data_IF_900282478727
#
_entry.id   IF_900282478727
#
_cell.length_a   1.000
_cell.length_b   1.000
_cell.length_c   1.000
_cell.angle_alpha   90.00
_cell.angle_beta   90.00
_cell.angle_gamma   90.00
#
_symmetry.space_group_name_H-M   'P 1'
#
loop_
_entity.id
_entity.type
_entity.pdbx_description
1 polymer ?
#
# COMPACT_ATOMS: atom_id res chain seq x y z
N UNK A 1 16.87 -39.44 -35.14
CA UNK A 1 16.12 -38.19 -36.10
C UNK A 1 14.69 -37.66 -35.77
N UNK A 2 13.96 -38.77 -35.87
CA UNK A 2 11.91 -38.35 -35.56
C UNK A 2 11.44 -38.17 -34.43
N UNK A 3 12.52 -38.93 -33.58
CA UNK A 3 12.08 -38.68 -31.72
C UNK A 3 12.39 -37.25 -31.51
N UNK A 4 13.22 -36.44 -32.29
CA UNK A 4 13.64 -34.75 -31.65
C UNK A 4 13.00 -34.58 -32.40
N UNK A 5 12.67 -34.65 -33.15
CA UNK A 5 11.24 -33.36 -34.33
C UNK A 5 10.39 -33.76 -33.54
N UNK A 6 9.66 -34.91 -32.56
CA UNK A 6 8.34 -34.76 -32.39
C UNK A 6 8.71 -33.89 -30.70
N UNK A 7 9.87 -34.07 -29.95
CA UNK A 7 9.60 -33.41 -28.71
C UNK A 7 9.85 -32.12 -29.05
N UNK A 8 11.17 -31.49 -30.25
CA UNK A 8 11.01 -30.04 -30.74
C UNK A 8 9.27 -29.54 -30.70
N UNK A 9 8.36 -30.50 -31.97
CA UNK A 9 7.14 -30.10 -32.12
C UNK A 9 6.48 -29.48 -31.15
N UNK A 10 6.30 -30.87 -29.86
CA UNK A 10 5.78 -30.91 -28.77
C UNK A 10 5.89 -29.81 -27.83
N UNK A 11 7.10 -29.51 -28.18
CA UNK A 11 7.99 -27.72 -27.06
C UNK A 11 7.69 -26.96 -27.62
N UNK A 12 7.12 -26.59 -28.97
CA UNK A 12 6.94 -25.69 -29.96
C UNK A 12 5.38 -25.63 -29.88
N UNK A 13 4.36 -26.09 -29.44
CA UNK A 13 2.95 -26.85 -29.07
C UNK A 13 2.75 -26.37 -27.79
N UNK A 14 3.62 -26.38 -27.15
CA UNK A 14 3.52 -26.20 -25.31
C UNK A 14 4.12 -24.34 -25.64
N UNK A 15 4.80 -23.98 -26.15
CA UNK A 15 5.13 -22.57 -26.26
C UNK A 15 4.04 -21.49 -26.41
N UNK A 16 3.47 -22.01 -27.66
CA UNK A 16 2.14 -21.57 -28.44
C UNK A 16 0.75 -21.78 -27.72
N UNK A 17 0.69 -22.49 -26.66
CA UNK A 17 -0.76 -22.70 -25.75
C UNK A 17 -0.10 -22.40 -24.31
N UNK A 18 0.55 -21.57 -24.18
CA UNK A 18 0.50 -20.52 -22.88
C UNK A 18 -0.19 -19.86 -22.85
N UNK A 19 -1.36 -19.78 -22.05
CA UNK A 19 -2.19 -18.83 -21.80
C UNK A 19 -1.51 -17.14 -21.79
N UNK A 20 -2.40 -16.55 -22.23
CA UNK A 20 -1.84 -14.95 -22.63
C UNK A 20 -2.80 -14.35 -21.13
N UNK A 21 -1.83 -14.56 -20.08
CA UNK A 21 -2.01 -13.59 -18.75
C UNK A 21 -2.30 -12.18 -19.44
N UNK A 22 -3.97 -11.91 -19.24
CA UNK A 22 -4.31 -10.47 -19.63
C UNK A 22 -4.22 -10.19 -17.85
N UNK A 23 -3.01 -9.38 -17.86
CA UNK A 23 -3.52 -8.34 -16.73
C UNK A 23 -4.07 -6.93 -16.91
N UNK A 24 -5.37 -7.29 -15.99
CA UNK A 24 -6.27 -5.87 -16.17
C UNK A 24 -5.38 -4.94 -15.61
N UNK A 25 -4.29 -4.75 -15.01
CA UNK A 25 -3.79 -3.63 -14.29
C UNK A 25 -4.50 -2.82 -13.61
N UNK A 26 -5.50 -3.41 -12.58
CA UNK A 26 -5.98 -2.60 -11.80
C UNK A 26 -5.19 -2.35 -10.51
N UNK A 27 -5.20 -0.98 -9.90
CA UNK A 27 -4.53 -0.33 -8.63
C UNK A 27 -5.18 -0.30 -7.34
N UNK A 28 -6.34 -0.09 -7.65
CA UNK A 28 -7.11 -0.02 -6.54
C UNK A 28 -8.47 0.74 -6.26
N UNK A 29 -9.33 0.63 -5.88
CA UNK A 29 -10.43 1.75 -5.82
C UNK A 29 -11.11 1.81 -4.55
N UNK A 30 -12.01 3.04 -4.69
CA UNK A 30 -12.97 3.75 -3.34
C UNK A 30 -13.92 4.33 -3.89
N UNK A 31 -15.24 4.43 -3.19
CA UNK A 31 -16.36 5.02 -3.12
C UNK A 31 -16.38 6.34 -2.37
N UNK A 32 -16.72 7.51 -2.54
CA UNK A 32 -17.27 8.34 -1.85
C UNK A 32 -18.36 9.23 -2.40
N UNK A 33 -19.27 9.42 -1.30
CA UNK A 33 -20.68 9.94 -1.20
C UNK A 33 -20.76 11.65 -0.85
N UNK A 34 -21.50 12.49 -1.07
CA UNK A 34 -21.39 13.98 -0.74
C UNK A 34 -22.92 14.19 -0.49
N UNK A 35 -23.60 14.75 0.18
CA UNK A 35 -24.94 15.18 0.34
C UNK A 35 -25.05 16.20 -0.65
N UNK A 36 -26.38 15.93 -1.54
CA UNK A 36 -26.17 17.67 -2.31
C UNK A 36 -28.05 17.76 -1.56
N UNK A 37 -28.76 16.64 -1.16
CA UNK A 37 -29.97 17.15 -0.40
C UNK A 37 -30.49 16.00 0.26
N UNK A 38 -31.29 15.89 1.50
CA UNK A 38 -31.60 15.37 2.21
C UNK A 38 -31.77 13.93 1.55
N UNK A 39 -32.12 13.03 0.39
CA UNK A 39 -32.02 11.56 0.29
C UNK A 39 -31.23 11.86 -1.17
N UNK A 40 -30.85 13.15 -1.76
CA UNK A 40 -29.85 13.04 -2.83
C UNK A 40 -28.38 13.31 -2.69
N UNK A 41 -27.61 12.38 -3.25
CA UNK A 41 -25.97 12.23 -3.40
C UNK A 41 -25.56 12.50 -4.49
N UNK A 42 -24.65 12.81 -4.56
CA UNK A 42 -23.23 12.51 -5.52
C UNK A 42 -22.46 11.73 -5.22
N UNK A 43 -22.33 10.49 -6.03
CA UNK A 43 -21.72 9.31 -5.90
C UNK A 43 -20.29 9.12 -6.63
N UNK A 44 -19.44 8.92 -6.09
CA UNK A 44 -18.15 9.82 -6.97
C UNK A 44 -17.18 8.00 -6.72
N UNK A 45 -16.97 7.66 -8.18
CA UNK A 45 -16.01 6.32 -8.24
C UNK A 45 -14.79 6.54 -8.36
N UNK A 46 -13.61 6.42 -7.50
CA UNK A 46 -12.09 6.79 -7.85
C UNK A 46 -11.71 5.53 -7.56
N UNK A 47 -11.35 5.34 -9.40
CA UNK A 47 -10.70 3.69 -9.59
C UNK A 47 -9.06 4.27 -10.43
N UNK A 48 -8.57 3.21 -9.46
CA UNK A 48 -6.97 3.69 -9.66
C UNK A 48 -6.10 2.46 -10.70
N UNK A 49 -6.06 3.19 -12.08
CA UNK A 49 -5.50 1.93 -13.06
C UNK A 49 -4.04 1.97 -13.41
N UNK A 50 -3.34 1.39 -13.99
CA UNK A 50 -2.21 1.48 -15.49
C UNK A 50 -2.92 1.99 -15.93
N UNK A 51 -2.45 3.64 -16.68
CA UNK A 51 -2.79 4.48 -17.68
C UNK A 51 -2.56 3.54 -19.02
N UNK A 52 -2.44 2.51 -19.12
CA UNK A 52 -2.13 1.28 -20.41
C UNK A 52 -3.53 0.16 -20.01
N UNK A 53 -3.85 -0.09 -18.48
CA UNK A 53 -4.89 -0.86 -18.65
C UNK A 53 -6.13 -1.13 -19.63
N UNK A 54 -6.66 -2.09 -19.87
CA UNK A 54 -7.33 -2.77 -20.20
C UNK A 54 -8.66 -2.69 -19.63
N UNK A 55 -8.54 -2.47 -18.65
CA UNK A 55 -9.93 -1.91 -17.50
C UNK A 55 -10.50 -0.72 -17.87
N UNK A 56 -9.85 0.21 -18.04
CA UNK A 56 -10.06 2.03 -18.60
C UNK A 56 -10.92 1.66 -19.06
N UNK A 57 -12.66 2.02 -18.43
CA UNK A 57 -14.06 2.41 -19.22
C UNK A 57 -14.53 3.30 -19.28
N UNK A 58 -14.97 4.23 -20.38
CA UNK A 58 -15.67 5.21 -20.12
C UNK A 58 -16.83 5.32 -19.03
N UNK A 59 -17.65 4.23 -18.70
CA UNK A 59 -18.75 4.28 -17.72
C UNK A 59 -18.08 3.43 -16.57
N UNK A 60 -18.65 2.88 -15.82
CA UNK A 60 -18.86 1.79 -14.60
C UNK A 60 -20.33 1.89 -14.06
N UNK A 61 -20.64 0.55 -13.85
CA UNK A 61 -21.22 -0.03 -12.78
C UNK A 61 -21.36 0.11 -11.59
N UNK A 62 -22.44 0.55 -10.92
CA UNK A 62 -22.62 0.63 -9.70
C UNK A 62 -24.19 0.61 -8.70
N UNK A 63 -24.23 -0.04 -7.94
CA UNK A 63 -24.95 -0.42 -7.30
C UNK A 63 -25.25 -0.09 -6.06
N UNK A 64 -26.38 0.65 -6.11
CA UNK A 64 -26.62 1.59 -4.92
C UNK A 64 -27.04 1.42 -3.75
N UNK A 65 -27.05 0.01 -3.29
CA UNK A 65 -27.46 -0.93 -2.45
C UNK A 65 -29.10 -0.88 -1.96
N UNK A 66 -29.77 -0.10 -2.68
CA UNK A 66 -31.84 0.20 -3.09
C UNK A 66 -32.14 -0.60 -4.03
N UNK A 67 -31.44 -1.87 -4.56
CA UNK A 67 -32.38 -2.30 -5.83
C UNK A 67 -31.54 -1.54 -7.25
N UNK A 68 -31.43 -0.66 -6.90
CA UNK A 68 -30.83 0.62 -8.17
C UNK A 68 -29.84 0.23 -8.70
N UNK A 69 -29.44 -0.81 -10.09
CA UNK A 69 -27.68 -0.54 -10.46
C UNK A 69 -27.63 0.85 -11.60
N UNK A 70 -26.87 1.56 -11.24
CA UNK A 70 -27.12 2.66 -12.18
C UNK A 70 -25.47 2.62 -12.69
N UNK A 71 -25.19 3.75 -13.97
CA UNK A 71 -24.42 3.62 -14.83
C UNK A 71 -23.52 4.93 -14.60
N UNK A 72 -22.59 4.68 -13.87
CA UNK A 72 -21.91 6.42 -14.24
C UNK A 72 -20.84 6.40 -14.97
N UNK A 73 -20.62 7.98 -15.90
CA UNK A 73 -20.06 8.46 -16.64
C UNK A 73 -18.35 8.73 -16.23
N UNK A 74 -17.43 8.74 -16.76
CA UNK A 74 -16.01 8.94 -16.07
C UNK A 74 -16.27 10.51 -16.65
N UNK A 75 -16.20 11.14 -15.65
CA UNK A 75 -15.49 12.79 -15.24
C UNK A 75 -14.08 13.10 -16.00
N UNK A 76 -12.85 12.61 -15.22
CA UNK A 76 -11.82 13.08 -15.24
C UNK A 76 -10.76 11.54 -14.89
N UNK A 77 -9.55 11.46 -16.13
CA UNK A 77 -8.64 10.84 -15.65
C UNK A 77 -7.42 12.03 -15.57
N UNK A 78 -6.81 11.50 -14.49
CA UNK A 78 -5.59 12.15 -13.67
C UNK A 78 -4.43 11.37 -13.71
N UNK A 79 -3.44 11.66 -14.22
CA UNK A 79 -2.32 10.41 -14.04
C UNK A 79 -1.45 11.34 -12.50
N UNK A 80 -1.13 10.10 -11.67
CA UNK A 80 -0.58 9.67 -10.32
C UNK A 80 1.10 9.58 -10.44
N UNK A 81 1.46 10.88 -9.92
CA UNK A 81 3.14 10.19 -10.12
C UNK A 81 3.51 9.93 -9.06
N UNK A 82 4.80 9.27 -9.34
CA UNK A 82 5.36 8.66 -7.59
C UNK A 82 4.94 7.26 -7.20
N UNK A 83 5.38 6.31 -6.72
CA UNK A 83 5.17 4.89 -6.48
C UNK A 83 6.17 4.37 -7.66
N UNK A 84 6.35 2.76 -7.39
CA UNK A 84 6.95 1.68 -8.52
C UNK A 84 5.90 1.39 -8.86
N UNK A 85 4.80 2.15 -9.45
CA UNK A 85 3.89 1.25 -10.75
C UNK A 85 3.11 2.61 -11.11
N UNK A 86 2.99 3.32 -12.08
CA UNK A 86 2.21 3.88 -13.00
C UNK A 86 1.40 3.70 -12.72
N UNK A 87 0.45 4.76 -12.78
CA UNK A 87 -0.80 4.98 -11.87
C UNK A 87 -1.40 5.97 -12.33
N UNK A 88 -2.50 5.86 -13.04
CA UNK A 88 -3.88 6.67 -13.31
C UNK A 88 -5.06 6.91 -11.95
N UNK A 89 -6.12 7.68 -11.94
CA UNK A 89 -7.02 7.99 -11.05
C UNK A 89 -8.12 8.25 -12.22
N UNK A 90 -9.19 7.28 -12.45
CA UNK A 90 -10.38 7.54 -12.84
C UNK A 90 -11.37 7.55 -12.18
N UNK A 91 -11.73 8.97 -12.05
CA UNK A 91 -13.02 9.47 -11.76
C UNK A 91 -14.29 9.51 -12.33
N UNK A 92 -15.61 8.64 -11.95
CA UNK A 92 -16.50 8.66 -11.85
C UNK A 92 -17.73 9.17 -11.15
N UNK A 93 -18.33 9.88 -11.76
CA UNK A 93 -19.27 10.65 -10.86
C UNK A 93 -21.02 10.41 -11.44
N UNK A 94 -22.01 10.00 -10.46
CA UNK A 94 -23.19 10.42 -10.80
C UNK A 94 -24.13 10.66 -9.25
N UNK A 95 -25.51 11.24 -9.41
CA UNK A 95 -26.56 12.11 -8.75
C UNK A 95 -26.83 10.71 -8.40
N UNK A 96 -27.30 10.24 -7.55
CA UNK A 96 -28.16 9.35 -6.87
C UNK A 96 -29.44 9.59 -6.00
N UNK A 97 -30.41 9.36 -5.98
CA UNK A 97 -31.85 9.85 -4.99
C UNK A 97 -32.42 8.49 -4.63
N UNK A 98 -32.28 7.97 -2.90
CA UNK A 98 -32.37 7.19 -2.54
C UNK A 98 -34.09 7.51 -1.84
N UNK A 99 -34.76 6.37 -1.66
CA UNK A 99 -35.96 6.18 -1.43
C UNK A 99 -36.26 7.21 -0.04
N UNK A 100 -35.78 6.76 0.80
CA UNK A 100 -35.64 7.34 1.91
C UNK A 100 -34.99 6.63 2.99
N UNK A 101 -34.71 7.04 4.21
CA UNK A 101 -34.06 6.62 5.18
C UNK A 101 -33.35 4.89 5.05
N UNK A 102 -31.95 4.82 5.57
CA UNK A 102 -31.89 3.54 5.83
C UNK A 102 -30.26 3.94 5.95
N UNK A 103 -30.39 2.51 5.38
CA UNK A 103 -28.37 2.10 5.24
C UNK A 103 -28.16 1.04 4.03
N UNK A 104 -27.80 2.07 2.82
CA UNK A 104 -27.64 1.35 1.92
C UNK A 104 -26.00 1.42 1.74
N UNK A 105 -25.47 0.17 0.98
CA UNK A 105 -24.14 -0.27 0.89
C UNK A 105 -24.02 -0.06 -0.61
N UNK A 106 -23.34 0.93 -1.24
CA UNK A 106 -23.15 1.62 -2.34
C UNK A 106 -21.61 0.26 -3.04
N UNK A 107 -21.70 -0.45 -4.02
CA UNK A 107 -20.45 -1.33 -4.69
C UNK A 107 -20.16 -1.30 -6.14
N UNK A 108 -19.09 -0.81 -6.27
CA UNK A 108 -18.70 -0.75 -7.98
C UNK A 108 -17.53 -2.55 -7.73
N UNK A 109 -17.91 -2.76 -8.78
CA UNK A 109 -16.86 -4.34 -8.68
C UNK A 109 -15.90 -4.27 -10.45
N UNK A 110 -15.58 -4.78 -10.50
CA UNK A 110 -14.71 -5.02 -12.12
C UNK A 110 -13.74 -6.23 -11.46
N UNK A 111 -14.17 -6.98 -13.04
CA UNK A 111 -13.52 -8.47 -13.36
C UNK A 111 -11.86 -8.55 -12.93
N UNK A 112 -11.22 -9.34 -12.28
CA UNK A 112 -9.73 -10.07 -12.53
C UNK A 112 -9.02 -8.75 -11.68
N UNK A 113 -8.27 -8.86 -10.88
CA UNK A 113 -7.01 -8.09 -10.44
C UNK A 113 -6.04 -8.36 -11.30
N UNK A 114 -4.58 -7.68 -10.87
CA UNK A 114 -3.47 -7.82 -11.84
C UNK A 114 -2.74 -9.30 -11.54
N UNK A 115 -2.60 -10.23 -12.14
CA UNK A 115 -1.83 -11.52 -12.11
C UNK A 115 -0.72 -11.37 -11.09
N UNK A 116 -0.32 -12.02 -10.17
CA UNK A 116 0.92 -12.54 -9.12
C UNK A 116 0.80 -10.89 -7.95
N UNK A 117 -0.63 -10.52 -7.83
CA UNK A 117 -0.23 -10.40 -6.02
C UNK A 117 -0.20 -10.77 -5.41
N UNK A 118 0.82 -10.87 -4.57
CA UNK A 118 1.57 -11.53 -4.03
C UNK A 118 0.75 -12.28 -2.63
N UNK A 119 -0.26 -11.48 -1.96
CA UNK A 119 -1.13 -11.77 -1.10
C UNK A 119 -2.59 -12.25 -1.41
N UNK A 120 -2.42 -12.23 -2.83
CA UNK A 120 -4.12 -12.89 -2.95
C UNK A 120 -3.96 -14.23 -4.06
N UNK A 121 -4.27 -14.97 -3.74
CA UNK A 121 -4.26 -16.32 -4.28
C UNK A 121 -4.62 -16.14 -5.74
N UNK A 122 -4.52 -16.81 -6.70
CA UNK A 122 -4.90 -16.45 -8.58
C UNK A 122 -5.85 -15.14 -8.41
N UNK A 123 -4.36 -14.31 -8.42
CA UNK A 123 -5.22 -12.82 -8.33
C UNK A 123 -6.17 -12.14 -9.49
N UNK A 124 -5.18 -13.05 -10.40
CA UNK A 124 -6.31 -12.77 -12.26
C UNK A 124 -7.09 -13.31 -12.62
N UNK A 125 -7.95 -13.97 -11.16
CA UNK A 125 -9.62 -14.30 -11.12
C UNK A 125 -10.17 -13.49 -10.35
N UNK A 126 -9.49 -13.07 -9.27
CA UNK A 126 -10.20 -12.59 -8.37
C UNK A 126 -10.70 -10.83 -8.60
N UNK A 127 -11.98 -10.53 -8.39
CA UNK A 127 -12.19 -9.06 -8.76
C UNK A 127 -11.92 -8.25 -7.81
N UNK A 128 -12.57 -7.39 -7.84
CA UNK A 128 -11.91 -5.65 -7.19
C UNK A 128 -13.84 -5.39 -7.07
N UNK A 129 -13.60 -5.12 -5.57
CA UNK A 129 -15.41 -4.74 -5.54
C UNK A 129 -14.67 -3.14 -4.16
N UNK A 130 -15.14 -2.07 -4.79
CA UNK A 130 -15.57 -1.06 -3.96
C UNK A 130 -16.63 -0.77 -3.11
N UNK A 131 -16.15 -0.78 -1.89
CA UNK A 131 -17.55 -0.62 -1.15
C UNK A 131 -17.60 0.52 0.18
N UNK A 132 -18.66 1.35 0.13
CA UNK A 132 -19.12 2.20 0.85
C UNK A 132 -20.74 2.25 1.49
N UNK A 133 -20.83 2.21 2.78
CA UNK A 133 -22.17 2.18 3.61
C UNK A 133 -22.52 3.77 3.68
N UNK A 134 -22.97 3.88 3.53
CA UNK A 134 -24.50 5.28 3.35
C UNK A 134 -25.43 5.05 4.54
N UNK A 135 -25.54 6.02 5.69
CA UNK A 135 -26.37 6.12 6.57
C UNK A 135 -27.23 7.50 6.80
N UNK A 136 -28.31 6.96 6.22
CA UNK A 136 -29.60 8.38 5.70
C UNK A 136 -30.20 8.47 6.68
N UNK A 137 -29.90 9.40 7.99
CA UNK A 137 -31.23 9.16 9.70
C UNK A 137 -31.64 10.58 9.75
N UNK A 138 -32.68 11.22 9.73
CA UNK A 138 -33.38 12.16 9.65
C UNK A 138 -32.29 12.91 11.24
N UNK A 139 -32.25 11.81 12.23
CA UNK A 139 -31.91 12.77 13.51
C UNK A 139 -30.17 12.98 13.44
N UNK A 140 -29.12 12.29 12.66
CA UNK A 140 -27.98 12.43 12.56
C UNK A 140 -27.76 13.93 11.61
N UNK A 141 -28.63 14.73 10.39
CA UNK A 141 -28.69 15.09 9.83
C UNK A 141 -27.66 14.51 8.74
N UNK A 142 -27.39 15.79 7.49
CA UNK A 142 -26.89 14.61 6.36
C UNK A 142 -25.45 14.18 6.70
N UNK A 143 -24.96 13.09 5.94
CA UNK A 143 -23.53 13.05 5.67
C UNK A 143 -22.94 13.08 4.18
N UNK A 144 -21.51 13.28 4.78
CA UNK A 144 -20.90 13.56 3.10
C UNK A 144 -19.40 12.17 4.01
N UNK A 145 -19.33 11.58 2.59
CA UNK A 145 -18.27 10.58 3.08
C UNK A 145 -16.62 10.83 3.68
N UNK A 146 -16.32 10.37 4.60
CA UNK A 146 -14.55 11.25 4.81
C UNK A 146 -13.95 10.59 3.47
N UNK A 147 -13.18 11.51 3.33
CA UNK A 147 -12.05 11.69 1.96
C UNK A 147 -10.85 11.58 2.53
N UNK A 148 -10.27 10.56 2.21
CA UNK A 148 -8.99 9.99 1.96
C UNK A 148 -8.05 10.50 1.07
N UNK A 149 -7.25 12.13 1.53
CA UNK A 149 -6.66 13.19 0.31
C UNK A 149 -5.61 12.67 0.14
N UNK A 150 -4.59 11.48 0.41
CA UNK A 150 -3.05 11.45 -0.21
C UNK A 150 -3.19 9.97 -1.07
N UNK A 151 -2.61 10.25 -2.30
CA UNK A 151 -2.92 9.67 -3.49
C UNK A 151 -2.63 7.82 -3.12
N UNK A 152 -3.19 6.83 -3.24
CA UNK A 152 -2.54 5.36 -3.37
C UNK A 152 -1.27 5.32 -3.43
N UNK A 153 -0.45 6.21 -4.43
CA UNK A 153 0.93 5.75 -4.77
C UNK A 153 1.95 6.38 -3.70
N UNK A 154 1.74 7.25 -2.98
CA UNK A 154 1.98 7.97 -1.71
C UNK A 154 2.45 7.02 -1.24
N UNK A 155 3.42 6.70 -0.78
CA UNK A 155 4.31 5.44 0.47
C UNK A 155 5.95 6.08 0.34
N UNK A 156 6.01 6.01 1.40
CA UNK A 156 7.09 6.11 2.26
C UNK A 156 8.09 5.26 3.25
N UNK A 157 9.47 4.72 3.47
CA UNK A 157 10.11 4.07 4.24
C UNK A 157 10.00 5.11 5.65
N UNK A 158 10.19 4.80 6.59
CA UNK A 158 10.78 5.34 8.07
C UNK A 158 11.09 4.18 8.88
N UNK A 159 12.60 4.49 8.70
CA UNK A 159 13.29 3.39 10.25
C UNK A 159 13.13 1.77 9.23
N UNK A 160 13.06 1.77 8.06
CA UNK A 160 12.33 0.36 7.49
C UNK A 160 10.94 -0.11 7.42
N UNK A 161 10.58 0.94 7.96
CA UNK A 161 8.88 0.42 7.89
C UNK A 161 8.31 1.23 6.49
N UNK A 162 7.75 0.60 5.75
CA UNK A 162 6.71 1.18 4.75
C UNK A 162 5.64 1.51 5.33
N UNK A 163 5.36 3.32 5.03
CA UNK A 163 4.53 4.17 5.68
C UNK A 163 3.44 4.68 4.52
N UNK A 164 2.08 4.14 4.87
CA UNK A 164 1.18 5.51 3.84
C UNK A 164 -0.16 5.97 4.59
N UNK A 165 0.15 7.41 4.41
CA UNK A 165 -0.72 8.02 5.51
C UNK A 165 -1.53 8.70 4.20
N UNK A 166 -3.15 8.13 4.94
CA UNK A 166 -4.00 8.46 4.05
C UNK A 166 -4.71 10.12 4.18
N UNK A 167 -4.24 10.59 5.26
CA UNK A 167 -4.63 12.06 5.42
C UNK A 167 -5.91 11.88 5.60
N UNK A 168 -6.94 11.08 5.88
CA UNK A 168 -8.54 11.03 5.92
C UNK A 168 -8.91 12.49 6.85
N UNK A 169 -9.69 12.81 6.14
CA UNK A 169 -10.86 13.96 6.64
C UNK A 169 -12.15 13.95 6.27
N UNK A 170 -12.85 14.27 7.21
CA UNK A 170 -14.53 14.63 7.23
C UNK A 170 -15.12 15.92 7.00
N UNK A 171 -15.93 16.30 6.41
CA UNK A 171 -16.82 17.84 6.79
C UNK A 171 -17.60 18.26 7.28
N UNK A 172 -18.26 17.32 7.88
CA UNK A 172 -19.38 17.42 8.28
C UNK A 172 -19.15 17.53 9.91
N UNK A 173 -17.55 17.06 10.88
CA UNK A 173 -17.21 17.30 11.97
C UNK A 173 -17.39 15.92 12.32
N UNK A 174 -17.43 15.10 11.56
CA UNK A 174 -17.30 13.34 12.65
C UNK A 174 -15.92 12.97 13.09
N UNK A 175 -16.20 12.02 14.09
CA UNK A 175 -14.93 11.32 14.50
C UNK A 175 -14.54 10.35 13.73
N UNK A 176 -13.37 10.28 13.07
CA UNK A 176 -12.84 9.01 12.31
C UNK A 176 -12.72 8.11 13.33
N UNK A 177 -12.67 6.97 12.63
CA UNK A 177 -11.61 5.39 13.31
C UNK A 177 -11.60 4.74 12.42
N UNK A 178 -9.74 4.05 11.86
CA UNK A 178 -9.56 2.87 11.11
C UNK A 178 -9.16 2.06 11.63
N UNK A 179 -9.60 0.78 10.48
CA UNK A 179 -9.18 -0.34 10.83
C UNK A 179 -8.45 -0.91 9.42
N UNK A 180 -7.33 -1.72 9.51
CA UNK A 180 -6.82 -2.83 8.04
C UNK A 180 -7.62 -4.14 8.11
N UNK A 181 -8.23 -4.08 6.99
CA UNK A 181 -9.51 -5.06 6.65
C UNK A 181 -8.80 -5.91 5.40
N UNK A 182 -9.39 -7.16 5.13
CA UNK A 182 -9.58 -7.97 4.23
C UNK A 182 -10.03 -7.07 2.73
N UNK A 183 -9.12 -6.95 2.00
CA UNK A 183 -10.33 -6.56 0.79
C UNK A 183 -10.87 -7.37 0.10
N UNK A 184 -11.87 -6.76 -0.42
CA UNK A 184 -13.43 -7.09 -0.74
C UNK A 184 -12.75 -7.95 -1.88
N UNK A 185 -13.61 -9.16 -2.69
CA UNK A 185 -13.73 -9.60 -4.57
C UNK A 185 -14.99 -9.85 -4.71
N UNK A 186 -14.99 -11.38 -5.36
CA UNK A 186 -16.23 -11.79 -5.61
C UNK A 186 -17.57 -11.82 -4.66
N UNK A 187 -18.38 -11.08 -5.34
CA UNK A 187 -19.87 -10.73 -4.40
C UNK A 187 -19.73 -9.98 -3.43
N UNK A 188 -18.59 -8.89 -3.54
CA UNK A 188 -18.23 -8.33 -2.54
C UNK A 188 -17.72 -8.83 -1.48
N UNK A 189 -17.31 -9.91 -0.88
CA UNK A 189 -17.07 -10.86 -0.07
C UNK A 189 -15.62 -10.73 0.30
N UNK A 190 -15.06 -10.98 1.69
CA UNK A 190 -13.49 -11.02 1.70
C UNK A 190 -13.29 -11.87 1.03
N UNK A 191 -12.00 -11.43 0.14
CA UNK A 191 -10.86 -12.65 -0.98
C UNK A 191 -10.26 -13.96 -0.21
N UNK A 192 -11.09 -15.42 -0.35
CA UNK A 192 -10.37 -16.28 0.39
C UNK A 192 -9.41 -16.27 0.16
N UNK A 193 -8.83 -17.00 1.07
CA UNK A 193 -7.18 -16.98 1.55
C UNK A 193 -6.23 -15.90 1.31
N UNK A 194 -6.47 -14.76 1.20
CA UNK A 194 -5.95 -13.70 1.33
C UNK A 194 -5.07 -13.26 2.97
N UNK A 195 -3.97 -12.69 3.04
CA UNK A 195 -3.04 -12.96 3.94
C UNK A 195 -2.37 -11.03 3.62
N UNK A 196 -2.53 -11.23 5.44
CA UNK A 196 -1.70 -9.39 5.12
C UNK A 196 -0.35 -9.26 4.78
N UNK A 197 0.30 -8.03 3.87
CA UNK A 197 1.12 -8.20 3.50
C UNK A 197 2.88 -9.27 4.19
N UNK A 198 2.73 -9.06 5.60
CA UNK A 198 3.89 -9.73 6.79
C UNK A 198 3.26 -11.43 6.47
N UNK A 199 2.88 -12.18 6.47
CA UNK A 199 2.13 -13.52 5.87
C UNK A 199 2.41 -13.82 4.82
N UNK A 200 2.36 -12.83 4.20
CA UNK A 200 2.78 -13.34 2.68
C UNK A 200 4.43 -13.12 2.00
N UNK A 201 4.82 -12.39 3.33
CA UNK A 201 6.59 -12.33 2.88
C UNK A 201 7.51 -13.03 3.53
N UNK A 202 8.08 -14.30 3.40
CA UNK A 202 8.90 -14.94 4.21
C UNK A 202 10.05 -13.73 5.52
N UNK A 203 10.39 -13.72 6.33
CA UNK A 203 10.69 -12.91 7.40
C UNK A 203 10.58 -11.78 7.27
N UNK A 204 9.48 -10.94 7.18
CA UNK A 204 8.85 -9.68 7.32
C UNK A 204 8.01 -9.59 8.60
N UNK A 205 7.94 -8.52 9.22
CA UNK A 205 7.78 -8.73 10.68
C UNK A 205 6.14 -8.30 10.56
N UNK A 206 5.97 -7.09 11.23
CA UNK A 206 4.41 -6.83 11.30
C UNK A 206 3.59 -5.92 10.71
N UNK A 207 2.32 -5.62 10.21
CA UNK A 207 1.63 -4.54 9.60
C UNK A 207 0.64 -4.17 10.17
N UNK A 208 0.05 -3.13 10.17
CA UNK A 208 -1.47 -2.64 11.20
C UNK A 208 -1.47 -1.28 10.88
N UNK A 209 -2.87 -0.50 10.82
CA UNK A 209 -3.17 0.82 10.32
C UNK A 209 -3.45 1.48 11.96
N UNK A 210 -2.87 2.38 11.84
CA UNK A 210 -3.36 3.03 13.10
C UNK A 210 -4.76 3.92 13.30
N UNK A 211 -5.65 3.68 14.26
CA UNK A 211 -6.58 3.28 14.08
C UNK A 211 -7.33 5.10 14.20
N UNK A 212 -6.08 5.91 14.60
CA UNK A 212 -6.91 7.29 14.86
C UNK A 212 -6.79 8.10 13.44
N UNK A 213 -5.50 7.81 12.85
CA UNK A 213 -5.63 8.61 11.59
C UNK A 213 -5.12 7.74 10.42
N UNK A 214 -5.60 6.64 10.37
CA UNK A 214 -5.51 5.10 9.31
C UNK A 214 -3.93 5.11 8.52
N UNK A 215 -3.02 5.66 9.13
CA UNK A 215 -1.47 5.29 8.67
C UNK A 215 -1.26 4.06 8.88
N UNK A 216 -0.81 3.77 7.37
CA UNK A 216 -0.75 2.08 7.70
C UNK A 216 0.67 1.69 7.74
N UNK A 217 1.09 0.70 7.97
CA UNK A 217 2.41 0.45 8.67
C UNK A 217 2.65 -0.69 8.42
N UNK A 218 4.27 -0.82 7.70
CA UNK A 218 4.60 -2.37 7.38
C UNK A 218 5.64 -2.49 7.39
N UNK A 219 6.49 -2.73 8.52
CA UNK A 219 7.39 -3.29 9.08
C UNK A 219 8.49 -4.39 8.33
N UNK A 220 9.22 -3.49 7.69
CA UNK A 220 10.52 -4.55 6.85
C UNK A 220 10.43 -5.46 6.19
N UNK A 221 9.25 -4.95 5.22
CA UNK A 221 9.33 -5.64 3.85
C UNK A 221 10.22 -6.27 2.92
N UNK A 222 10.46 -7.70 3.18
CA UNK A 222 11.17 -8.46 2.35
C UNK A 222 11.24 -8.57 1.28
N UNK A 223 10.28 -8.61 0.24
CA UNK A 223 9.92 -9.32 -0.62
C UNK A 223 9.02 -7.99 -1.45
N UNK A 224 10.10 -7.29 -3.15
CA UNK A 224 9.41 -7.13 -3.83
C UNK A 224 8.38 -7.57 -4.81
N UNK A 225 7.33 -7.11 -5.09
CA UNK A 225 6.45 -7.20 -5.80
C UNK A 225 5.23 -6.30 -5.33
N UNK A 226 4.07 -6.77 -6.40
CA UNK A 226 2.58 -5.96 -5.55
C UNK A 226 1.59 -7.06 -4.45
N UNK A 227 1.50 -6.14 -3.43
CA UNK A 227 0.40 -6.59 -2.99
C UNK A 227 -0.64 -5.64 -2.15
N UNK A 228 -1.63 -5.98 -2.07
CA UNK A 228 -3.00 -4.86 -1.93
C UNK A 228 -3.47 -5.32 0.12
N UNK A 229 -3.75 -4.12 -0.15
CA UNK A 229 -4.40 -4.15 1.48
C UNK A 229 -5.11 -3.32 1.47
N UNK A 230 -6.84 -3.13 2.08
CA UNK A 230 -7.75 -2.34 2.12
C UNK A 230 -8.22 -1.66 3.90
N UNK A 231 -7.69 -0.30 3.25
CA UNK A 231 -8.04 0.39 4.96
C UNK A 231 -9.51 0.61 4.34
N UNK A 232 -10.40 0.77 5.98
CA UNK A 232 -11.74 1.20 6.15
C UNK A 232 -11.57 2.17 7.38
N UNK A 233 -12.25 3.09 6.80
CA UNK A 233 -12.53 4.26 7.53
C UNK A 233 -14.18 4.63 7.93
N UNK A 234 -14.26 4.70 9.64
CA UNK A 234 -16.02 4.37 9.83
C UNK A 234 -15.77 6.15 10.32
N UNK A 235 -16.98 6.67 10.35
CA UNK A 235 -17.63 7.91 10.47
C UNK A 235 -18.59 7.52 11.50
N UNK A 236 -18.44 8.39 12.92
CA UNK A 236 -19.25 8.09 14.02
C UNK A 236 -19.42 9.61 14.22
N UNK A 237 -21.15 10.18 14.14
CA UNK A 237 -21.61 11.09 14.96
C UNK A 237 -22.60 10.86 16.51
N UNK A 238 -21.72 11.71 17.54
CA UNK A 238 -22.62 11.36 18.76
C UNK A 238 -22.60 9.66 19.21
N UNK A 239 -21.54 9.21 18.44
CA UNK A 239 -20.84 7.77 19.11
C UNK A 239 -22.03 6.62 18.30
N UNK A 240 -22.59 7.14 17.21
CA UNK A 240 -23.23 6.45 16.40
C UNK A 240 -22.71 6.35 14.98
N UNK A 241 -22.23 5.51 14.32
CA UNK A 241 -21.78 5.09 12.96
C UNK A 241 -22.57 5.29 11.91
N UNK A 242 -22.31 6.42 11.34
CA UNK A 242 -23.23 7.61 10.15
C UNK A 242 -22.73 6.98 8.88
N UNK A 243 -21.33 6.61 8.30
CA UNK A 243 -20.78 6.07 7.34
C UNK A 243 -19.46 5.17 7.55
N UNK A 244 -19.78 4.62 6.55
CA UNK A 244 -18.23 4.08 6.04
C UNK A 244 -17.51 3.84 4.75
N UNK A 245 -16.21 4.23 4.80
CA UNK A 245 -15.94 4.11 3.42
C UNK A 245 -14.26 2.89 3.34
N UNK A 246 -13.77 2.18 2.46
CA UNK A 246 -13.22 1.32 2.61
C UNK A 246 -12.33 2.00 1.04
N UNK A 247 -11.10 2.05 1.51
CA UNK A 247 -9.61 2.60 0.15
C UNK A 247 -9.06 0.87 -0.05
N UNK A 248 -9.74 0.39 -0.89
CA UNK A 248 -8.80 -0.49 -1.75
C UNK A 248 -7.14 -0.45 -2.20
N UNK A 249 -5.96 -0.69 -2.19
CA UNK A 249 -4.78 -0.03 -2.80
C UNK A 249 -3.66 -1.07 -3.25
N UNK A 250 -3.44 -1.32 -4.02
CA UNK A 250 -2.36 -2.22 -4.71
C UNK A 250 -1.19 -0.81 -3.99
N UNK A 251 0.08 -2.18 -2.99
CA UNK A 251 1.24 -1.63 -2.55
C UNK A 251 2.06 -2.11 -3.68
N UNK A 252 2.77 -1.29 -4.42
CA UNK A 252 4.21 -2.10 -5.51
C UNK A 252 5.23 -1.75 -4.83
N UNK A 253 5.96 -2.76 -4.71
CA UNK A 253 7.35 -2.31 -3.63
C UNK A 253 8.16 -2.90 -4.62
N UNK A 254 8.97 -1.44 -5.55
CA UNK A 254 9.35 -2.06 -6.38
C UNK A 254 11.24 -1.99 -5.75
N UNK A 255 11.27 -1.06 -4.74
CA UNK A 255 12.26 -1.20 -3.89
C UNK A 255 12.45 -1.66 -2.41
N UNK A 256 13.26 -2.60 -1.67
CA UNK A 256 13.16 -2.77 -0.55
C UNK A 256 13.83 -1.97 0.59
N UNK A 257 13.66 -2.03 1.48
CA UNK A 257 14.30 -1.18 2.43
C UNK A 257 15.62 -1.61 2.84
N UNK A 258 16.63 -1.43 2.13
CA UNK A 258 17.87 -1.56 2.65
C UNK A 258 18.17 -1.09 3.95
N UNK A 259 18.90 -1.53 5.05
CA UNK A 259 18.70 -1.57 5.96
C UNK A 259 19.76 -0.05 6.50
N UNK A 260 18.94 1.07 5.58
CA UNK A 260 19.45 2.82 5.35
C UNK A 260 18.15 3.76 5.19
N UNK A 261 17.91 4.64 6.13
CA UNK A 261 17.46 5.61 5.55
C UNK A 261 18.17 6.55 5.32
N UNK A 262 18.29 7.19 3.90
CA UNK A 262 17.45 8.66 3.52
C UNK A 262 17.77 9.75 3.91
N UNK A 263 18.58 10.76 3.04
CA UNK A 263 18.87 11.81 2.64
C UNK A 263 19.95 12.50 2.95
N UNK A 264 20.15 12.69 1.54
CA UNK A 264 21.14 13.72 0.87
C UNK A 264 21.29 13.88 -0.40
N UNK A 265 20.57 14.98 -1.05
CA UNK A 265 20.89 15.37 -2.58
C UNK A 265 22.43 15.80 -2.85
N UNK A 266 22.72 14.66 -3.42
CA UNK A 266 24.04 14.40 -4.09
C UNK A 266 25.50 14.39 -3.28
N UNK A 267 25.75 13.40 -3.30
CA UNK A 267 26.97 12.76 -2.72
C UNK A 267 27.21 11.53 -2.78
N UNK A 268 27.98 10.23 -2.77
CA UNK A 268 28.61 9.52 -2.01
C UNK A 268 27.90 8.74 -0.81
N UNK A 269 26.26 8.21 -1.15
CA UNK A 269 25.82 7.75 0.38
C UNK A 269 26.44 7.01 1.46
N UNK A 270 26.81 7.23 2.61
CA UNK A 270 27.64 7.14 4.07
C UNK A 270 26.52 5.77 4.15
N UNK A 271 27.76 4.57 3.83
CA UNK A 271 26.43 3.25 4.09
C UNK A 271 27.64 2.12 5.29
N UNK A 272 27.13 1.45 6.15
CA UNK A 272 27.76 0.18 6.72
C UNK A 272 27.14 -1.35 5.90
N UNK A 273 28.08 -1.97 5.25
CA UNK A 273 27.99 -3.12 4.65
C UNK A 273 28.82 -3.90 6.13
N UNK A 274 28.17 -5.74 6.17
CA UNK A 274 28.37 -6.85 6.61
C UNK A 274 29.66 -7.44 5.66
N UNK A 275 30.65 -7.62 6.38
CA UNK A 275 31.54 -8.41 5.49
C UNK A 275 31.35 -9.99 5.78
N UNK A 276 32.54 -10.75 4.58
CA UNK A 276 31.33 -12.40 4.64
C UNK A 276 32.14 -13.07 6.26
N UNK A 277 32.52 -12.09 6.72
CA UNK A 277 32.90 -12.88 8.24
C UNK A 277 31.89 -12.45 9.43
N UNK A 278 31.54 -12.82 10.72
CA UNK A 278 30.38 -12.49 11.01
C UNK A 278 31.09 -11.71 12.40
N UNK A 279 30.74 -10.41 12.50
CA UNK A 279 31.37 -9.23 13.40
C UNK A 279 32.11 -8.06 12.75
N UNK A 280 32.22 -8.79 11.14
CA UNK A 280 32.73 -7.58 10.37
C UNK A 280 31.77 -6.48 9.32
N UNK A 281 31.98 -5.33 9.45
CA UNK A 281 31.50 -4.20 8.88
C UNK A 281 32.37 -3.32 8.21
N UNK A 282 32.08 -3.05 6.53
CA UNK A 282 32.86 -2.46 6.12
C UNK A 282 31.60 -0.53 5.86
N UNK A 283 32.49 0.52 6.32
CA UNK A 283 32.00 1.56 6.01
C UNK A 283 32.67 1.96 4.53
N UNK A 284 31.32 2.53 4.04
CA UNK A 284 31.54 3.16 2.96
C UNK A 284 30.95 4.60 2.73
N UNK A 285 31.52 5.57 2.37
CA UNK A 285 31.29 6.82 2.58
C UNK A 285 32.39 7.95 2.40
N UNK A 286 31.97 9.10 3.08
CA UNK A 286 32.73 10.36 3.06
C UNK A 286 34.20 9.98 3.75
N UNK A 287 35.52 9.81 3.34
CA UNK A 287 36.36 9.41 3.78
C UNK A 287 37.06 9.94 5.29
N UNK A 288 35.36 11.15 5.07
CA UNK A 288 36.40 12.32 6.35
C UNK A 288 35.28 11.98 7.47
N UNK A 289 34.02 11.29 7.52
CA UNK A 289 33.17 11.16 8.49
C UNK A 289 33.48 10.42 9.56
N UNK A 290 33.30 10.61 10.95
CA UNK A 290 33.99 10.25 12.10
C UNK A 290 32.90 9.28 12.69
N UNK A 291 33.42 8.03 12.64
CA UNK A 291 32.50 7.06 13.17
C UNK A 291 32.77 6.99 14.94
N UNK A 292 31.35 6.54 15.64
CA UNK A 292 32.03 6.20 16.86
C UNK A 292 30.68 4.99 17.40
N UNK A 293 31.50 3.75 18.04
CA UNK A 293 30.19 2.65 17.54
C UNK A 293 30.27 2.24 19.13
N UNK A 294 28.76 2.53 19.96
CA UNK A 294 28.43 2.26 21.48
C UNK A 294 27.54 0.91 21.57
N UNK A 295 27.49 0.37 22.67
CA UNK A 295 26.88 -0.93 22.96
C UNK A 295 25.39 -0.23 23.74
N UNK A 296 24.36 -1.20 23.92
CA UNK A 296 23.06 -0.64 23.83
C UNK A 296 22.82 0.42 25.92
N UNK A 297 24.10 -0.04 26.60
CA UNK A 297 23.95 0.54 27.50
C UNK A 297 24.47 1.78 27.59
N UNK A 298 25.53 2.61 26.06
CA UNK A 298 25.81 3.55 25.56
C UNK A 298 27.19 3.89 25.99
N UNK A 299 27.92 2.85 26.43
CA UNK A 299 29.33 3.08 26.20
C UNK A 299 29.79 2.53 25.12
N UNK A 300 30.89 3.41 24.78
CA UNK A 300 31.62 3.43 23.42
C UNK A 300 32.75 1.92 23.94
N UNK A 301 32.80 1.62 22.21
CA UNK A 301 33.86 0.22 22.17
C UNK A 301 34.04 0.00 21.17
N UNK A 302 33.86 1.07 19.85
CA UNK A 302 35.07 1.63 18.81
C UNK A 302 35.30 2.82 19.10
N UNK A 303 36.13 3.53 18.70
CA UNK A 303 35.83 4.72 18.31
C UNK A 303 36.79 5.13 16.84
N UNK A 304 36.21 5.71 15.90
CA UNK A 304 37.20 6.43 14.94
C UNK A 304 37.62 5.36 13.76
N UNK A 305 36.86 4.20 13.61
CA UNK A 305 37.26 2.93 12.84
C UNK A 305 37.40 3.59 11.46
N UNK A 306 38.92 3.58 10.69
CA UNK A 306 39.01 3.83 10.04
C UNK A 306 38.16 3.43 8.48
N UNK A 307 37.25 3.27 8.28
CA UNK A 307 36.36 2.59 7.35
C UNK A 307 36.08 0.87 8.15
N UNK A 308 36.52 0.44 8.91
CA UNK A 308 36.57 -1.04 9.12
C UNK A 308 36.02 -1.07 10.67
N UNK A 309 35.02 -1.78 10.82
CA UNK A 309 34.18 -2.25 12.22
C UNK A 309 34.76 -3.58 12.29
N UNK A 310 35.24 -3.41 13.46
CA UNK A 310 35.61 -4.88 13.77
C UNK A 310 34.84 -5.40 15.34
N UNK A 311 33.75 -5.55 15.57
CA UNK A 311 32.95 -6.56 16.55
C UNK A 311 33.47 -7.44 16.81
N UNK A 312 34.63 -8.78 16.24
CA UNK A 312 34.55 -10.10 16.88
C UNK A 312 34.98 -10.24 18.13
N UNK A 313 36.07 -9.36 19.21
CA UNK A 313 36.46 -9.36 20.54
C UNK A 313 35.36 -8.65 21.45
N UNK A 314 33.69 -8.56 20.91
CA UNK A 314 32.87 -7.56 21.65
C UNK A 314 31.83 -8.72 21.71
N UNK A 315 31.10 -8.62 22.90
CA UNK A 315 29.90 -9.60 22.97
C UNK A 315 29.18 -9.57 22.04
N UNK A 316 28.54 -10.64 21.89
CA UNK A 316 27.15 -10.73 20.80
C UNK A 316 26.61 -9.97 21.76
N UNK A 317 25.64 -9.14 20.36
CA UNK A 317 24.26 -7.97 20.90
C UNK A 317 24.05 -6.90 19.77
N UNK A 318 23.25 -5.97 20.40
CA UNK A 318 23.36 -4.83 19.39
C UNK A 318 24.11 -4.26 19.65
N UNK A 319 24.65 -3.67 18.33
CA UNK A 319 25.67 -2.25 19.01
C UNK A 319 24.96 -1.12 17.61
N UNK A 320 25.39 0.13 18.25
CA UNK A 320 24.97 1.54 17.85
C UNK A 320 26.38 2.08 16.99
N UNK A 321 26.23 2.43 15.76
CA UNK A 321 27.40 3.54 14.97
C UNK A 321 26.54 4.59 14.81
N UNK A 322 27.12 5.37 14.85
CA UNK A 322 26.94 6.87 14.90
C UNK A 322 27.87 7.69 14.05
N UNK A 323 27.51 8.14 12.86
CA UNK A 323 28.77 8.99 11.48
C UNK A 323 28.10 10.44 12.02
N UNK A 324 29.25 11.26 11.76
CA UNK A 324 29.02 12.70 11.64
C UNK A 324 30.16 12.88 10.86
N UNK A 325 29.87 13.83 9.41
CA UNK A 325 30.11 14.12 8.34
C UNK A 325 31.02 15.20 8.37
N UNK A 326 32.17 15.22 7.55
CA UNK A 326 32.80 16.77 7.49
C UNK A 326 31.87 17.64 7.36
N UNK A 327 30.91 17.82 6.68
CA UNK A 327 29.78 18.83 6.72
C UNK A 327 28.85 19.31 8.11
N UNK A 328 28.99 18.55 9.23
CA UNK A 328 27.89 18.09 10.31
C UNK A 328 26.90 17.65 10.46
N UNK A 329 27.12 16.74 9.31
CA UNK A 329 25.59 15.96 8.92
C UNK A 329 25.77 14.43 10.04
N UNK A 330 24.98 14.21 11.37
CA UNK A 330 24.78 13.16 12.06
C UNK A 330 24.03 12.27 11.94
N UNK A 331 23.98 10.80 11.57
CA UNK A 331 22.81 9.85 11.24
C UNK A 331 24.01 8.56 12.11
N UNK A 332 22.11 7.57 12.73
CA UNK A 332 23.05 6.34 13.28
C UNK A 332 22.64 5.09 12.88
N UNK A 333 23.15 4.08 12.80
CA UNK A 333 22.80 3.05 12.31
C UNK A 333 22.79 1.50 13.50
N UNK A 334 21.94 0.74 13.25
CA UNK A 334 21.88 -0.08 14.36
C UNK A 334 23.07 -1.09 13.87
N UNK A 335 24.01 -2.29 14.06
CA UNK A 335 24.53 -3.24 14.24
C UNK A 335 24.42 -4.88 15.08
N UNK A 336 24.21 -5.79 14.55
CA UNK A 336 24.27 -7.33 15.09
C UNK A 336 24.93 -7.95 15.05
N UNK A 337 25.84 -8.12 16.16
CA UNK A 337 26.81 -9.38 16.23
C UNK A 337 26.18 -10.32 16.52
N UNK A 338 26.09 -11.32 15.88
CA UNK A 338 25.51 -12.84 16.11
C UNK A 338 26.41 -13.70 16.76
#
# INVERSE_FOLDING_TARGET
MAQILIRLSLLVIALLAAPLSWATHIRGAEIRYSQGSLTTYLITVHFYLDPSSPADREEVLVDMGDGVVDTLPRTDIIPIAGGSCETSLNIYVGQHSFPGFGTYVITMRDPNRNSGILNVPNSDEVEICARAVLVIDPLSGGNSSAVFNAPQTEVDYEFSTLVHQPNATDLDGDSLSFDLITPHGDDCLEIPGYTFPPDATPGADFAWADPLDGSFHWHDPQLMGEFVIAIRCREWRNGTMVGEVVRDMTLCIGTLPSNVEENAPGGQDDAIVPLAQPGLYQFVGDPGTQLRVTDMAGHVVIENPRGLIDLRNQSKGIYMVRGTSPTQVSWSRRLIHQ
#
